data_IF_606960262375
#
_entry.id   IF_606960262375
#
_cell.length_a   1.000
_cell.length_b   1.000
_cell.length_c   1.000
_cell.angle_alpha   90.00
_cell.angle_beta   90.00
_cell.angle_gamma   90.00
#
_symmetry.space_group_name_H-M   'P 1'
#
loop_
_entity.id
_entity.type
_entity.pdbx_description
1 polymer ?
#
# COMPACT_ATOMS: atom_id res chain seq x y z
N UNK A 1 19.94 17.12 -22.88
CA UNK A 1 20.48 16.99 -21.57
C UNK A 1 19.03 17.19 -20.87
N UNK A 2 17.92 16.73 -20.18
CA UNK A 2 16.69 17.47 -19.91
C UNK A 2 16.80 17.64 -18.53
N UNK A 3 16.99 18.57 -18.32
CA UNK A 3 16.76 19.35 -16.87
C UNK A 3 15.66 18.82 -15.95
N UNK A 4 15.73 17.80 -15.47
CA UNK A 4 13.88 17.81 -14.28
C UNK A 4 14.21 18.59 -13.52
N UNK A 5 13.65 19.75 -13.89
CA UNK A 5 13.45 21.15 -12.69
C UNK A 5 12.59 20.67 -11.96
N UNK A 6 13.06 19.85 -10.75
CA UNK A 6 11.78 19.43 -9.37
C UNK A 6 11.84 20.92 -8.87
N UNK A 7 10.28 21.42 -9.01
CA UNK A 7 9.82 22.45 -8.40
C UNK A 7 9.53 22.53 -6.80
N UNK A 8 10.65 22.91 -6.50
CA UNK A 8 11.31 23.23 -5.11
C UNK A 8 9.63 23.76 -3.96
N UNK A 9 9.02 24.04 -4.66
CA UNK A 9 7.45 24.53 -3.72
C UNK A 9 6.42 23.71 -3.65
N UNK A 10 6.42 22.84 -4.44
CA UNK A 10 5.58 21.71 -4.18
C UNK A 10 5.90 20.34 -3.05
N UNK A 11 5.92 21.01 -1.68
CA UNK A 11 6.09 19.40 -0.96
C UNK A 11 4.92 18.67 -1.49
N UNK A 12 5.45 17.37 -1.85
CA UNK A 12 4.71 16.21 -2.02
C UNK A 12 3.93 15.93 -0.80
N UNK A 13 2.70 15.61 -1.33
CA UNK A 13 1.96 15.38 0.41
C UNK A 13 2.68 13.79 0.99
N UNK A 14 3.15 13.18 0.29
CA UNK A 14 3.51 12.25 1.20
C UNK A 14 5.39 11.99 0.52
N UNK A 15 5.93 12.37 1.51
CA UNK A 15 7.77 12.01 1.56
C UNK A 15 7.77 10.52 1.35
N UNK A 16 8.63 10.35 0.12
CA UNK A 16 8.85 9.02 -0.15
C UNK A 16 10.08 8.56 0.21
N UNK A 17 10.74 9.66 0.52
CA UNK A 17 12.18 9.22 0.89
C UNK A 17 12.34 9.17 2.41
N UNK A 18 11.52 9.92 3.25
CA UNK A 18 11.61 9.96 4.19
C UNK A 18 10.64 8.30 4.78
N UNK A 19 10.06 7.99 4.22
CA UNK A 19 9.15 6.92 4.40
C UNK A 19 10.15 5.60 4.32
N UNK A 20 10.72 6.09 2.74
CA UNK A 20 12.00 4.71 2.18
C UNK A 20 12.94 4.82 3.69
N UNK A 21 13.28 5.78 4.34
CA UNK A 21 14.72 5.97 4.90
C UNK A 21 14.06 5.23 6.46
N UNK A 22 13.18 5.63 6.84
CA UNK A 22 11.94 4.71 8.00
C UNK A 22 12.17 3.30 7.83
N UNK A 23 11.77 2.58 6.61
CA UNK A 23 11.50 1.57 6.69
C UNK A 23 12.89 0.53 6.19
N UNK A 24 14.33 1.31 5.72
CA UNK A 24 14.82 0.89 5.75
C UNK A 24 15.56 0.76 7.27
N UNK A 25 15.53 1.45 8.08
CA UNK A 25 15.90 1.79 9.52
C UNK A 25 15.41 0.48 9.93
N UNK A 26 13.99 0.48 10.15
CA UNK A 26 13.31 -0.71 10.73
C UNK A 26 13.89 -2.07 10.58
N UNK A 27 13.82 -1.75 8.85
CA UNK A 27 14.19 -3.18 8.45
C UNK A 27 15.55 -4.06 8.98
N UNK A 28 16.74 -2.98 9.17
CA UNK A 28 17.95 -3.43 9.97
C UNK A 28 17.67 -3.33 11.20
N UNK A 29 16.76 -2.93 11.94
CA UNK A 29 16.01 -3.11 13.54
C UNK A 29 15.59 -4.63 13.41
N UNK A 30 14.93 -4.71 12.56
CA UNK A 30 13.94 -6.43 12.41
C UNK A 30 15.24 -7.04 12.30
N UNK A 31 15.81 -7.25 11.14
CA UNK A 31 16.87 -8.42 10.92
C UNK A 31 18.37 -8.55 11.83
N UNK A 32 18.48 -7.51 12.40
CA UNK A 32 19.63 -7.61 13.59
C UNK A 32 19.10 -8.56 15.16
N UNK A 33 17.42 -9.34 14.89
CA UNK A 33 16.75 -9.41 15.72
C UNK A 33 17.43 -11.41 16.01
N UNK A 34 18.54 -11.94 17.16
CA UNK A 34 18.89 -12.33 17.37
C UNK A 34 18.10 -13.79 17.59
N UNK A 35 17.33 -14.06 16.36
CA UNK A 35 16.72 -15.53 16.43
C UNK A 35 17.96 -16.25 16.25
N UNK A 36 17.84 -17.26 17.72
CA UNK A 36 18.42 -18.73 18.05
C UNK A 36 17.78 -19.57 17.16
N UNK A 37 18.32 -19.92 16.04
CA UNK A 37 18.60 -21.29 15.51
C UNK A 37 18.79 -22.12 15.88
N UNK A 38 17.99 -23.52 16.40
CA UNK A 38 18.01 -24.29 17.26
C UNK A 38 19.60 -25.11 17.15
N UNK A 39 20.79 -24.70 16.30
CA UNK A 39 21.90 -25.02 16.76
C UNK A 39 23.24 -24.12 17.56
N UNK A 40 23.10 -24.47 18.75
CA UNK A 40 24.38 -23.42 19.03
C UNK A 40 25.45 -23.72 18.07
N UNK A 41 25.87 -22.28 17.51
CA UNK A 41 26.97 -21.49 16.75
C UNK A 41 27.79 -21.38 17.76
N UNK A 42 29.11 -22.13 17.92
CA UNK A 42 30.55 -21.48 18.73
C UNK A 42 31.02 -20.45 19.01
N UNK A 43 30.94 -19.66 20.34
CA UNK A 43 30.73 -18.22 20.71
C UNK A 43 32.63 -18.05 19.95
N UNK A 44 32.40 -16.96 19.35
CA UNK A 44 33.77 -16.32 18.57
C UNK A 44 34.65 -15.81 19.99
N UNK A 45 35.69 -15.92 20.26
CA UNK A 45 35.92 -15.14 21.30
C UNK A 45 36.48 -13.70 21.34
N UNK A 46 35.87 -12.70 19.90
CA UNK A 46 36.37 -11.55 19.56
C UNK A 46 34.64 -10.64 19.77
N UNK A 47 33.44 -11.19 20.23
CA UNK A 47 32.61 -10.10 20.23
C UNK A 47 32.87 -9.21 21.34
N UNK A 48 33.18 -7.78 20.64
CA UNK A 48 32.98 -6.66 21.32
C UNK A 48 31.88 -6.66 22.07
N UNK A 49 32.52 -6.82 23.69
CA UNK A 49 30.80 -6.32 24.89
C UNK A 49 31.05 -4.55 24.77
N UNK A 50 30.28 -4.18 23.74
CA UNK A 50 29.19 -3.15 24.18
C UNK A 50 28.26 -3.43 24.82
N UNK A 51 27.97 -3.14 26.13
CA UNK A 51 26.64 -3.85 27.41
C UNK A 51 25.54 -4.08 26.08
N UNK A 52 25.37 -5.73 26.28
CA UNK A 52 24.17 -6.03 25.46
C UNK A 52 23.04 -5.26 26.32
N UNK A 53 22.76 -4.80 27.23
CA UNK A 53 21.30 -4.09 27.70
C UNK A 53 21.01 -2.33 27.04
N UNK A 54 22.74 -1.51 26.94
CA UNK A 54 22.49 -0.64 26.21
C UNK A 54 22.28 -0.66 24.97
N UNK A 55 22.59 -1.82 23.96
CA UNK A 55 22.50 -2.22 23.20
C UNK A 55 20.85 -2.56 22.61
N UNK A 56 20.43 -3.08 23.57
CA UNK A 56 18.81 -3.31 23.42
C UNK A 56 17.92 -2.91 23.69
N UNK A 57 18.45 -1.63 24.74
CA UNK A 57 17.49 0.04 24.85
C UNK A 57 17.29 0.63 23.83
N UNK A 58 18.93 1.11 23.26
CA UNK A 58 18.66 2.02 21.98
C UNK A 58 17.68 1.54 20.35
N UNK A 59 18.15 -0.48 20.74
CA UNK A 59 17.43 -0.91 19.60
C UNK A 59 15.85 -0.61 19.99
N UNK A 60 15.55 -0.95 20.79
CA UNK A 60 14.04 -1.02 21.65
C UNK A 60 13.49 0.77 21.15
N UNK A 61 14.27 1.74 21.40
CA UNK A 61 13.99 3.08 20.92
C UNK A 61 13.54 3.52 19.37
N UNK A 62 14.90 2.68 18.95
CA UNK A 62 14.78 2.80 17.66
C UNK A 62 13.65 2.17 16.44
N UNK A 63 13.51 0.95 17.41
CA UNK A 63 12.43 0.44 16.65
C UNK A 63 11.37 1.04 16.80
N UNK A 64 10.75 1.55 18.43
CA UNK A 64 9.42 2.30 18.56
C UNK A 64 9.15 3.38 17.81
N UNK A 65 10.52 4.68 17.77
CA UNK A 65 10.74 5.67 16.85
C UNK A 65 9.89 4.73 15.44
N UNK A 66 10.75 4.00 15.08
CA UNK A 66 10.17 3.80 13.07
C UNK A 66 9.08 3.33 13.41
N UNK A 67 8.42 2.51 14.49
CA UNK A 67 6.73 1.90 14.48
C UNK A 67 5.96 3.22 14.41
N UNK A 68 6.34 4.35 15.54
CA UNK A 68 5.61 5.66 15.64
C UNK A 68 5.47 6.20 14.46
N UNK A 69 6.23 6.30 13.67
CA UNK A 69 6.11 7.19 12.24
C UNK A 69 5.27 5.94 11.32
N UNK A 70 5.51 5.13 11.32
CA UNK A 70 4.28 4.25 10.49
C UNK A 70 3.24 4.07 10.83
N UNK A 71 2.71 4.35 12.28
CA UNK A 71 1.74 4.81 13.09
C UNK A 71 0.86 5.77 12.17
N UNK A 72 2.08 7.06 12.40
CA UNK A 72 1.79 8.33 11.98
C UNK A 72 1.69 8.44 10.10
N UNK A 73 2.34 7.47 9.74
CA UNK A 73 1.64 7.32 8.03
C UNK A 73 0.88 6.71 8.02
N UNK A 74 0.34 5.89 8.78
CA UNK A 74 -1.05 5.34 8.93
C UNK A 74 -2.11 6.38 8.71
N UNK A 75 -2.12 7.20 9.78
CA UNK A 75 -2.99 7.96 10.24
C UNK A 75 -3.15 8.91 8.95
N UNK A 76 -2.14 9.29 8.45
CA UNK A 76 -1.94 10.40 7.07
C UNK A 76 -2.62 10.08 5.98
N UNK A 77 -2.23 8.37 5.52
CA UNK A 77 -3.22 8.00 4.32
C UNK A 77 -4.72 7.55 4.45
N UNK A 78 -5.25 7.09 6.02
CA UNK A 78 -6.45 7.47 6.52
C UNK A 78 -7.11 8.82 6.00
N UNK A 79 -6.39 9.45 6.60
CA UNK A 79 -7.06 11.28 5.91
C UNK A 79 -6.86 11.42 4.68
N UNK A 80 -6.06 11.31 4.19
CA UNK A 80 -5.60 11.45 2.32
C UNK A 80 -6.89 10.68 1.87
N UNK A 81 -7.46 9.42 2.48
CA UNK A 81 -8.56 8.53 2.08
C UNK A 81 -9.40 8.95 2.22
N UNK A 82 -9.97 9.45 3.42
CA UNK A 82 -10.98 10.48 3.94
C UNK A 82 -11.74 11.72 3.29
N UNK A 83 -10.55 12.85 3.01
CA UNK A 83 -10.46 13.63 2.33
C UNK A 83 -10.99 13.68 0.88
N UNK A 84 -10.28 12.20 0.09
CA UNK A 84 -10.48 11.92 -1.53
C UNK A 84 -11.65 11.80 -1.38
N UNK A 85 -12.31 10.43 -0.78
CA UNK A 85 -13.64 9.93 -0.94
C UNK A 85 -14.91 11.21 -0.42
N UNK A 86 -14.52 12.35 0.12
CA UNK A 86 -15.34 13.38 0.29
C UNK A 86 -14.98 14.53 -0.49
N UNK A 87 -14.43 14.15 -1.02
CA UNK A 87 -14.16 15.48 -2.62
C UNK A 87 -15.34 15.36 -3.59
N UNK A 88 -15.88 16.55 -4.20
CA UNK A 88 -16.38 16.70 -5.48
C UNK A 88 -15.43 16.59 -6.70
N UNK A 89 -16.41 16.36 -7.44
CA UNK A 89 -15.46 15.89 -9.13
C UNK A 89 -14.62 17.04 -9.41
N UNK A 90 -15.09 18.34 -9.31
CA UNK A 90 -13.71 19.40 -9.81
C UNK A 90 -12.94 19.61 -9.24
N UNK A 91 -13.03 19.04 -7.73
CA UNK A 91 -11.78 19.13 -6.96
C UNK A 91 -11.22 17.77 -6.56
N UNK A 92 -11.49 16.62 -6.91
CA UNK A 92 -11.28 15.24 -7.65
C UNK A 92 -9.30 14.93 -7.79
N UNK A 93 -9.73 15.88 -9.17
CA UNK A 93 -8.26 15.36 -9.96
C UNK A 93 -7.53 16.18 -9.65
N UNK A 94 -7.76 17.31 -8.95
CA UNK A 94 -6.52 18.43 -8.39
C UNK A 94 -5.90 17.40 -6.91
N UNK A 95 -6.76 16.82 -6.18
CA UNK A 95 -6.11 16.22 -5.19
C UNK A 95 -5.53 15.08 -5.71
N UNK A 96 -6.15 14.33 -6.07
CA UNK A 96 -5.31 13.25 -6.90
C UNK A 96 -3.55 13.40 -7.45
N UNK A 97 -3.89 14.77 -8.43
CA UNK A 97 -2.81 14.78 -8.90
C UNK A 97 -2.08 15.91 -7.61
N UNK A 98 -2.31 15.91 -5.94
CA UNK A 98 -1.00 16.59 -5.26
C UNK A 98 -0.63 15.39 -4.45
N UNK A 99 -1.59 13.87 -4.51
CA UNK A 99 -1.33 12.93 -3.52
C UNK A 99 -0.19 12.29 -4.35
N UNK A 100 -0.44 12.29 -5.68
CA UNK A 100 0.52 11.53 -6.58
C UNK A 100 0.27 9.81 -6.47
N UNK A 101 -0.28 9.59 -7.13
CA UNK A 101 -0.45 8.13 -7.45
C UNK A 101 0.91 7.36 -7.56
N UNK A 102 1.76 7.64 -7.93
CA UNK A 102 3.17 7.08 -8.30
C UNK A 102 3.84 7.20 -7.00
N UNK A 103 3.90 8.39 -6.03
CA UNK A 103 4.21 8.24 -4.77
C UNK A 103 3.53 7.17 -3.70
N UNK A 104 2.03 7.21 -3.85
CA UNK A 104 1.33 6.19 -2.91
C UNK A 104 1.77 5.03 -3.19
N UNK A 105 1.62 4.63 -4.34
CA UNK A 105 2.25 3.33 -5.13
C UNK A 105 3.43 3.18 -4.71
N UNK A 106 4.45 3.59 -4.51
CA UNK A 106 5.73 3.22 -4.14
C UNK A 106 5.52 2.87 -2.55
N UNK A 107 4.86 3.81 -1.61
CA UNK A 107 5.22 3.45 -0.14
C UNK A 107 4.08 2.35 0.19
N UNK A 108 3.30 2.00 -0.60
CA UNK A 108 2.29 0.23 -0.40
C UNK A 108 3.48 -0.32 -0.73
N UNK A 109 4.61 -0.10 -2.16
CA UNK A 109 5.19 -1.43 -2.40
C UNK A 109 6.41 -1.41 -1.07
N UNK A 110 6.68 -0.20 -0.44
CA UNK A 110 7.93 -0.14 0.52
C UNK A 110 7.37 -0.98 1.74
N UNK A 111 6.49 -0.61 2.20
CA UNK A 111 5.40 -1.35 2.92
C UNK A 111 5.00 -3.11 2.80
N UNK A 112 5.16 -2.97 1.83
CA UNK A 112 4.96 -4.63 1.38
C UNK A 112 6.27 -5.41 1.78
N UNK A 113 7.46 -4.97 1.16
CA UNK A 113 8.21 -5.08 0.84
C UNK A 113 9.00 -5.59 2.97
N UNK A 114 9.08 -4.40 3.53
CA UNK A 114 8.79 -4.56 5.03
C UNK A 114 8.25 -5.23 5.61
N UNK A 115 6.44 -5.64 4.98
CA UNK A 115 6.01 -6.55 6.00
C UNK A 115 6.31 -7.87 5.70
N UNK A 116 7.07 -8.44 4.65
CA UNK A 116 7.74 -10.00 3.60
C UNK A 116 8.67 -9.68 4.66
N UNK A 117 9.83 -9.04 5.27
CA UNK A 117 11.08 -8.91 6.01
C UNK A 117 10.54 -9.19 7.21
N UNK A 118 9.73 -8.45 8.27
CA UNK A 118 9.50 -8.81 9.11
C UNK A 118 8.55 -9.84 9.70
N UNK A 119 7.51 -10.86 8.84
CA UNK A 119 6.78 -11.87 8.46
C UNK A 119 8.07 -13.09 8.68
N UNK A 120 9.56 -12.88 7.84
CA UNK A 120 10.10 -13.68 7.45
C UNK A 120 11.44 -13.87 8.77
N UNK A 121 11.01 -12.77 10.07
CA UNK A 121 12.13 -12.65 11.02
C UNK A 121 10.91 -13.13 11.94
N UNK A 122 9.72 -13.08 12.19
CA UNK A 122 8.86 -13.55 13.18
C UNK A 122 8.57 -15.21 12.93
N UNK A 123 8.58 -15.24 11.70
CA UNK A 123 8.69 -17.56 11.38
C UNK A 123 9.80 -18.15 11.72
N UNK A 124 10.94 -17.29 12.28
CA UNK A 124 12.03 -17.90 12.47
C UNK A 124 12.07 -17.65 14.13
N UNK A 125 11.81 -16.68 14.49
CA UNK A 125 11.67 -16.17 15.47
C UNK A 125 10.91 -17.12 16.93
N UNK A 126 11.11 -17.89 17.95
CA UNK A 126 10.43 -18.44 18.76
C UNK A 126 10.48 -17.52 20.33
N UNK A 127 9.42 -17.41 20.81
CA UNK A 127 8.59 -17.05 22.03
C UNK A 127 8.94 -15.83 22.33
N UNK A 128 9.79 -15.23 23.43
CA UNK A 128 10.05 -13.60 23.87
C UNK A 128 10.14 -12.91 22.64
N UNK A 129 11.35 -13.22 21.63
CA UNK A 129 12.03 -12.69 20.51
C UNK A 129 10.89 -11.86 19.38
N UNK A 130 9.65 -13.32 19.12
CA UNK A 130 8.52 -13.09 18.28
C UNK A 130 7.76 -11.95 18.98
N UNK A 131 7.34 -12.10 20.11
CA UNK A 131 6.57 -10.91 20.53
C UNK A 131 7.15 -9.38 20.66
N UNK A 132 9.26 -8.70 20.30
CA UNK A 132 9.23 -8.12 20.46
C UNK A 132 8.89 -7.46 18.37
N UNK A 133 8.90 -8.37 17.46
CA UNK A 133 9.15 -8.19 16.07
C UNK A 133 7.24 -8.07 15.76
N UNK A 134 6.23 -8.74 16.67
CA UNK A 134 4.90 -8.41 16.49
C UNK A 134 4.10 -7.42 16.43
N UNK A 135 4.70 -6.05 17.56
CA UNK A 135 4.33 -4.21 17.19
C UNK A 135 4.56 -4.03 16.03
N UNK A 136 5.55 -4.33 15.31
CA UNK A 136 6.19 -3.72 14.10
C UNK A 136 5.15 -4.46 13.22
N UNK A 137 5.27 -5.63 13.24
CA UNK A 137 4.22 -6.38 12.07
C UNK A 137 3.04 -5.65 12.00
N UNK A 138 2.46 -5.44 12.61
CA UNK A 138 0.80 -5.09 12.81
C UNK A 138 1.13 -3.95 12.37
N UNK A 139 1.82 -2.92 12.88
CA UNK A 139 2.01 -1.49 12.37
C UNK A 139 2.08 -1.54 10.94
N UNK A 140 3.49 -2.29 10.54
CA UNK A 140 3.18 -2.29 9.03
C UNK A 140 2.48 -2.72 7.93
N UNK A 141 1.89 -3.78 8.72
CA UNK A 141 0.14 -4.32 8.17
C UNK A 141 -0.70 -3.55 7.97
N UNK A 142 -1.13 -2.43 9.15
CA UNK A 142 -2.15 -1.80 8.73
C UNK A 142 -1.46 -0.26 7.90
N UNK A 143 -0.37 -0.04 8.38
CA UNK A 143 -0.26 1.00 6.99
C UNK A 143 0.01 0.39 5.60
N UNK A 144 0.05 -1.03 5.13
CA UNK A 144 0.46 -1.30 4.17
C UNK A 144 -1.30 -1.42 3.65
N UNK A 145 -2.28 -1.74 4.58
CA UNK A 145 -3.52 -1.79 3.93
C UNK A 145 -4.35 -0.75 3.29
N UNK A 146 -4.04 0.53 4.54
CA UNK A 146 -4.05 1.97 3.89
C UNK A 146 -3.37 2.09 2.79
N UNK A 147 -2.27 2.05 2.92
CA UNK A 147 -2.13 2.51 1.70
C UNK A 147 -2.72 1.61 0.60
N UNK A 148 -2.88 0.65 0.42
CA UNK A 148 -3.73 -0.21 -0.84
C UNK A 148 -4.68 0.52 -1.04
N UNK A 149 -5.63 0.62 0.37
CA UNK A 149 -7.14 0.91 -0.32
C UNK A 149 -7.18 2.51 -0.39
N UNK A 150 -6.22 3.41 -0.27
CA UNK A 150 -6.30 4.69 -1.14
C UNK A 150 -5.83 4.83 -2.20
N UNK A 151 -4.84 3.91 -2.90
CA UNK A 151 -4.42 3.47 -4.34
C UNK A 151 -5.93 2.32 -4.79
N UNK A 152 -6.35 2.04 -4.88
CA UNK A 152 -7.59 1.56 -4.90
C UNK A 152 -8.96 2.61 -5.29
N UNK A 153 -9.02 3.43 -4.35
CA UNK A 153 -9.69 4.65 -4.64
C UNK A 153 -9.59 5.46 -5.07
N UNK A 154 -8.21 5.76 -5.61
CA UNK A 154 -7.42 6.39 -6.46
C UNK A 154 -7.65 6.31 -8.13
N UNK A 155 -7.55 4.63 -8.15
CA UNK A 155 -8.27 4.04 -9.95
C UNK A 155 -9.19 3.85 -9.77
N UNK A 156 -9.97 3.94 -8.63
CA UNK A 156 -11.61 3.77 -9.13
C UNK A 156 -11.92 4.97 -9.84
N UNK A 157 -11.00 6.64 -9.08
CA UNK A 157 -11.11 7.60 -9.58
C UNK A 157 -10.90 8.00 -11.09
N UNK A 158 -9.96 7.45 -11.20
CA UNK A 158 -9.22 8.07 -12.43
C UNK A 158 -9.54 6.77 -13.56
N UNK A 159 -10.45 5.95 -13.46
CA UNK A 159 -11.10 5.17 -14.25
C UNK A 159 -12.77 5.48 -15.12
N UNK A 160 -12.62 6.52 -16.20
CA UNK A 160 -13.89 6.59 -16.67
C UNK A 160 -14.46 5.52 -17.06
N UNK A 161 -15.54 5.56 -16.71
CA UNK A 161 -17.02 4.25 -17.19
C UNK A 161 -16.96 4.57 -18.70
N UNK A 162 -16.23 3.73 -19.54
CA UNK A 162 -16.51 4.42 -20.83
C UNK A 162 -18.51 3.47 -21.04
N UNK A 163 -19.17 4.61 -21.73
CA UNK A 163 -20.65 4.55 -21.65
C UNK A 163 -20.60 4.57 -23.50
N UNK A 164 -20.96 3.08 -23.34
CA UNK A 164 -21.47 2.64 -25.00
C UNK A 164 -22.56 3.34 -25.51
N UNK A 165 -22.74 4.92 -25.83
CA UNK A 165 -23.95 4.67 -26.48
C UNK A 165 -23.81 3.62 -28.24
N UNK A 166 -25.07 2.39 -27.27
CA UNK A 166 -25.48 1.77 -28.65
C UNK A 166 -26.76 2.41 -29.09
N UNK A 167 -26.20 2.69 -30.61
CA UNK A 167 -26.98 3.40 -31.66
C UNK A 167 -27.51 2.02 -32.25
N UNK A 168 -28.44 1.19 -31.35
CA UNK A 168 -29.14 0.22 -31.48
C UNK A 168 -30.67 0.49 -32.14
N UNK A 169 -31.22 0.85 -33.21
CA UNK A 169 -32.37 0.75 -33.73
C UNK A 169 -33.03 -0.01 -32.47
N UNK A 170 -33.54 0.14 -31.34
CA UNK A 170 -34.46 -1.05 -30.86
C UNK A 170 -35.95 -1.14 -30.77
N UNK A 171 -36.45 -0.40 -31.33
CA UNK A 171 -37.69 0.06 -32.30
C UNK A 171 -38.08 -0.82 -33.63
N UNK A 172 -36.64 -0.99 -34.57
CA UNK A 172 -36.31 -1.91 -35.45
C UNK A 172 -36.26 -3.37 -34.97
N UNK A 173 -35.78 -3.60 -33.94
CA UNK A 173 -35.27 -4.97 -33.51
C UNK A 173 -36.74 -5.24 -33.04
N UNK A 174 -37.75 -4.75 -32.47
CA UNK A 174 -39.11 -4.88 -32.30
C UNK A 174 -40.05 -5.12 -33.40
N UNK A 175 -39.70 -4.76 -34.54
CA UNK A 175 -40.42 -4.45 -35.23
C UNK A 175 -39.91 -5.83 -36.33
N UNK A 176 -38.94 -6.11 -35.92
CA UNK A 176 -38.45 -7.60 -36.87
C UNK A 176 -38.70 -8.71 -36.20
N UNK A 177 -39.07 -8.47 -34.40
CA UNK A 177 -38.87 -10.11 -33.46
C UNK A 177 -40.40 -10.11 -33.66
N UNK A 178 -41.66 -8.86 -33.93
CA UNK A 178 -43.02 -8.75 -33.79
C UNK A 178 -43.13 -9.53 -35.37
N UNK A 179 -42.49 -9.06 -36.24
CA UNK A 179 -42.97 -9.52 -37.81
C UNK A 179 -42.07 -10.97 -37.75
N UNK A 180 -41.23 -11.51 -37.60
CA UNK A 180 -40.65 -12.75 -37.60
C UNK A 180 -42.03 -14.21 -36.21
N UNK A 181 -42.55 -13.26 -34.94
CA UNK A 181 -43.64 -14.06 -34.21
C UNK A 181 -44.58 -13.93 -34.81
N UNK A 182 -45.28 -12.98 -35.62
CA UNK A 182 -46.46 -13.06 -36.57
C UNK A 182 -46.31 -13.48 -37.94
N UNK A 183 -44.92 -14.20 -38.73
CA UNK A 183 -44.69 -15.03 -39.76
C UNK A 183 -44.81 -16.20 -39.13
N UNK A 184 -44.33 -16.83 -38.04
CA UNK A 184 -43.94 -18.14 -37.46
C UNK A 184 -45.68 -18.08 -36.90
N UNK A 185 -46.17 -17.56 -36.82
CA UNK A 185 -47.57 -17.70 -36.04
C UNK A 185 -48.52 -17.94 -37.22
N UNK A 186 -48.51 -17.48 -38.60
CA UNK A 186 -49.16 -17.45 -39.73
C UNK A 186 -48.82 -18.81 -40.25
N UNK A 187 -47.89 -19.25 -40.21
CA UNK A 187 -47.65 -20.56 -41.02
C UNK A 187 -47.47 -20.32 -42.82
N UNK A 188 -46.93 -18.98 -42.75
CA UNK A 188 -47.24 -18.94 -44.55
C UNK A 188 -45.70 -18.58 -45.00
N UNK A 189 -44.49 -19.70 -44.77
CA UNK A 189 -42.91 -19.05 -45.08
C UNK A 189 -43.63 -19.24 -46.60
N UNK A 190 -44.19 -18.32 -47.17
CA UNK A 190 -43.96 -17.54 -48.88
C UNK A 190 -44.65 -16.44 -49.28
#
# INVERSE_FOLDING_TARGET
>A
MHTIQVDKNKMPFFDTFKTATVVGLLMQQVSSVPCHEGNQIPSNPYSYHLSNETTSQIRGLMMGESVGFIKELTATLNQAYSVLLSSNESNQESFIKKLDPVQTDLIELQLRGLEGAIKNVYTKCSGEQSELVKPALIATAQARAAAAKLNYLISQMITHVDTFESNIDMEGLRALAKHGTNVFASGKFH
#
